data_IF_288293065444
#
_entry.id   IF_288293065444
#
_cell.length_a   1.000
_cell.length_b   1.000
_cell.length_c   1.000
_cell.angle_alpha   90.00
_cell.angle_beta   90.00
_cell.angle_gamma   90.00
#
_symmetry.space_group_name_H-M   'P 1'
#
loop_
_entity.id
_entity.type
_entity.pdbx_description
1 polymer ?
#
# COMPACT_ATOMS: atom_id res chain seq x y z
N UNK A 1 -41.51 3.63 -30.65
CA UNK A 1 -41.21 2.31 -30.83
C UNK A 1 -40.05 2.38 -31.54
N UNK A 2 -38.57 1.59 -30.89
CA UNK A 2 -37.40 1.97 -31.17
C UNK A 2 -37.02 0.91 -32.33
N UNK A 3 -36.57 1.13 -33.49
CA UNK A 3 -36.58 -0.03 -34.54
C UNK A 3 -35.35 -0.63 -34.42
N UNK A 4 -35.36 -1.84 -34.67
CA UNK A 4 -34.47 -2.95 -34.15
C UNK A 4 -33.02 -2.25 -34.49
N UNK A 5 -31.90 -2.59 -34.50
CA UNK A 5 -30.54 -2.38 -34.28
C UNK A 5 -30.08 -2.85 -35.88
N UNK A 6 -29.72 -2.83 -36.83
CA UNK A 6 -29.48 -3.28 -37.98
C UNK A 6 -27.97 -4.40 -37.45
N UNK A 7 -27.70 -5.50 -37.98
CA UNK A 7 -27.04 -6.63 -38.05
C UNK A 7 -25.30 -6.26 -37.71
N UNK A 8 -25.17 -5.49 -38.46
CA UNK A 8 -23.72 -4.07 -38.51
C UNK A 8 -23.40 -3.46 -37.44
N UNK A 9 -24.59 -2.97 -36.85
CA UNK A 9 -24.79 -2.19 -35.51
C UNK A 9 -24.70 -3.21 -34.19
N UNK A 10 -25.29 -4.45 -34.19
CA UNK A 10 -24.89 -5.20 -33.43
C UNK A 10 -23.58 -6.00 -32.74
N UNK A 11 -22.97 -6.14 -34.71
CA UNK A 11 -21.68 -6.27 -34.55
C UNK A 11 -21.06 -5.58 -33.85
N UNK A 12 -20.80 -4.00 -34.38
CA UNK A 12 -20.20 -3.30 -33.63
C UNK A 12 -20.08 -3.20 -31.95
N UNK A 13 -21.13 -3.30 -31.11
CA UNK A 13 -21.92 -3.18 -30.09
C UNK A 13 -20.91 -4.58 -29.08
N UNK A 14 -20.93 -5.71 -29.85
CA UNK A 14 -20.73 -6.81 -29.17
C UNK A 14 -18.92 -6.53 -29.42
N UNK A 15 -18.50 -6.18 -30.92
CA UNK A 15 -17.24 -5.65 -30.64
C UNK A 15 -16.55 -4.92 -29.33
N UNK A 16 -17.12 -3.97 -29.32
CA UNK A 16 -17.20 -2.89 -28.36
C UNK A 16 -16.68 -3.11 -26.87
N UNK A 17 -17.83 -4.34 -26.36
CA UNK A 17 -18.79 -4.82 -25.43
C UNK A 17 -17.23 -5.54 -24.75
N UNK A 18 -16.75 -6.13 -25.49
CA UNK A 18 -15.53 -7.29 -25.38
C UNK A 18 -14.56 -6.97 -25.45
N UNK A 19 -14.11 -5.81 -25.83
CA UNK A 19 -12.86 -5.14 -26.04
C UNK A 19 -12.44 -4.15 -24.44
N UNK A 20 -13.90 -3.52 -24.18
CA UNK A 20 -14.25 -2.84 -22.38
C UNK A 20 -13.65 -3.77 -21.74
N UNK A 21 -14.56 -5.38 -21.56
CA UNK A 21 -14.05 -6.04 -20.98
C UNK A 21 -13.00 -6.99 -20.67
N UNK A 22 -12.31 -6.66 -21.83
CA UNK A 22 -10.83 -7.42 -22.18
C UNK A 22 -9.93 -6.32 -20.98
N UNK A 23 -10.07 -4.62 -21.41
CA UNK A 23 -9.48 -3.45 -20.93
C UNK A 23 -9.66 -3.53 -19.28
N UNK A 24 -10.91 -3.86 -19.10
CA UNK A 24 -11.62 -3.41 -17.75
C UNK A 24 -10.64 -5.17 -16.45
N UNK A 25 -10.61 -5.80 -17.32
CA UNK A 25 -10.14 -7.11 -16.60
C UNK A 25 -8.36 -7.01 -16.27
N UNK A 26 -7.80 -6.82 -17.41
CA UNK A 26 -6.81 -6.20 -17.10
C UNK A 26 -6.54 -5.09 -16.14
N UNK A 27 -6.98 -3.77 -16.15
CA UNK A 27 -6.71 -3.01 -15.32
C UNK A 27 -6.90 -3.63 -13.74
N UNK A 28 -8.39 -4.73 -13.47
CA UNK A 28 -8.27 -5.04 -12.30
C UNK A 28 -7.39 -5.73 -11.96
N UNK A 29 -6.80 -6.68 -12.84
CA UNK A 29 -5.45 -7.46 -12.15
C UNK A 29 -4.42 -6.66 -11.90
N UNK A 30 -3.91 -5.71 -12.83
CA UNK A 30 -2.57 -5.27 -12.43
C UNK A 30 -3.13 -4.06 -10.69
N UNK A 31 -4.17 -3.76 -10.96
CA UNK A 31 -4.44 -3.05 -9.37
C UNK A 31 -4.22 -4.04 -7.95
N UNK A 32 -4.71 -5.54 -8.59
CA UNK A 32 -4.37 -6.53 -7.46
C UNK A 32 -3.03 -6.62 -7.02
N UNK A 33 -2.51 -6.76 -8.37
CA UNK A 33 -0.33 -6.61 -8.59
C UNK A 33 -0.30 -5.83 -7.14
N UNK A 34 -0.51 -4.56 -7.93
CA UNK A 34 0.42 -3.33 -7.39
C UNK A 34 -0.32 -3.24 -6.06
N UNK A 35 -1.13 -3.59 -5.52
CA UNK A 35 -1.59 -3.58 -4.10
C UNK A 35 -0.87 -4.41 -3.21
N UNK A 36 -0.34 -6.15 -3.59
CA UNK A 36 0.30 -7.10 -2.76
C UNK A 36 1.71 -6.53 -3.35
N UNK A 37 2.26 -5.94 -4.43
CA UNK A 37 3.82 -5.17 -4.03
C UNK A 37 3.69 -4.41 -3.14
N UNK A 38 3.11 -3.34 -3.15
CA UNK A 38 2.94 -2.31 -2.14
C UNK A 38 3.42 -2.70 -0.94
N UNK A 39 2.65 -3.72 -0.30
CA UNK A 39 2.10 -4.55 1.16
C UNK A 39 3.28 -5.18 1.37
N UNK A 40 4.36 -6.24 0.04
CA UNK A 40 5.06 -6.80 0.36
C UNK A 40 6.03 -6.42 1.33
N UNK A 41 6.66 -5.11 1.55
CA UNK A 41 7.65 -4.13 2.05
C UNK A 41 7.48 -4.07 3.46
N UNK A 42 5.60 -4.07 3.42
CA UNK A 42 5.65 -3.59 5.17
C UNK A 42 5.10 -4.90 5.93
N UNK A 43 4.65 -6.43 5.25
CA UNK A 43 4.55 -7.37 5.56
C UNK A 43 6.35 -7.93 5.74
N UNK A 44 7.35 -7.87 5.30
CA UNK A 44 8.59 -8.38 5.66
C UNK A 44 9.17 -7.34 6.48
N UNK A 45 8.66 -6.03 6.35
CA UNK A 45 8.92 -5.34 7.94
C UNK A 45 8.21 -6.18 8.95
N UNK A 46 6.88 -6.20 9.05
CA UNK A 46 6.82 -7.09 10.03
C UNK A 46 7.00 -8.51 10.66
N UNK A 47 7.66 -8.84 9.88
CA UNK A 47 8.34 -10.33 10.11
C UNK A 47 9.55 -9.97 10.95
N UNK A 48 10.13 -9.17 10.45
CA UNK A 48 11.68 -8.48 10.98
C UNK A 48 11.43 -8.21 12.66
N UNK A 49 10.11 -7.45 12.57
CA UNK A 49 10.01 -7.04 14.11
C UNK A 49 9.05 -8.21 14.56
N UNK A 50 8.65 -9.24 14.82
CA UNK A 50 8.38 -10.10 14.86
C UNK A 50 9.50 -10.84 15.74
N UNK A 51 10.37 -11.12 14.36
CA UNK A 51 12.12 -12.16 15.17
C UNK A 51 12.63 -11.03 15.85
N UNK A 52 13.11 -9.92 15.09
CA UNK A 52 14.00 -9.16 16.37
C UNK A 52 12.90 -8.13 17.45
N UNK A 53 12.14 -8.64 17.86
CA UNK A 53 11.21 -7.46 18.64
C UNK A 53 12.16 -6.73 19.99
N UNK A 54 12.55 -7.70 20.70
CA UNK A 54 13.79 -7.11 21.98
C UNK A 54 14.66 -5.71 21.20
N UNK A 55 15.09 -6.40 19.65
CA UNK A 55 16.18 -5.17 19.22
C UNK A 55 15.72 -4.55 18.40
N UNK A 56 14.35 -4.60 18.05
CA UNK A 56 13.63 -3.10 17.50
C UNK A 56 13.06 -2.53 18.60
N UNK A 57 12.51 -2.68 19.42
CA UNK A 57 12.11 -2.33 20.91
C UNK A 57 13.47 -1.05 21.34
N UNK A 58 14.64 -1.95 21.41
CA UNK A 58 15.92 -0.99 21.86
C UNK A 58 16.42 -0.05 21.24
N UNK A 59 16.29 -0.20 19.50
CA UNK A 59 16.17 0.80 18.91
C UNK A 59 14.86 2.25 18.88
N UNK A 60 14.12 1.47 18.86
CA UNK A 60 13.21 2.75 19.52
C UNK A 60 13.31 3.45 20.85
N UNK A 61 13.74 2.54 21.91
CA UNK A 61 13.91 3.38 22.81
C UNK A 61 15.31 4.00 23.04
N UNK A 62 16.41 4.17 21.77
CA UNK A 62 17.30 4.72 21.89
C UNK A 62 17.14 6.06 21.10
N UNK A 63 15.98 5.92 20.77
CA UNK A 63 15.39 7.55 19.93
C UNK A 63 14.56 8.55 21.06
N UNK A 64 15.00 7.89 22.38
CA UNK A 64 14.48 8.81 23.29
C UNK A 64 12.57 8.89 23.80
N UNK A 65 12.06 7.64 22.72
CA UNK A 65 10.73 7.40 22.80
C UNK A 65 10.42 6.17 24.15
N UNK A 66 9.53 7.03 25.09
CA UNK A 66 9.08 5.78 26.12
C UNK A 66 7.88 4.85 25.83
N UNK A 67 7.84 4.09 26.38
CA UNK A 67 7.10 3.02 26.17
C UNK A 67 7.29 2.20 24.82
N UNK A 68 8.77 1.83 24.35
CA UNK A 68 9.06 1.60 23.14
C UNK A 68 8.70 0.48 22.59
N UNK A 69 8.15 -0.55 23.73
CA UNK A 69 7.66 -2.05 23.51
C UNK A 69 5.66 -1.71 23.26
N UNK A 70 5.63 -0.86 23.59
CA UNK A 70 4.34 -0.59 23.32
C UNK A 70 3.62 0.05 22.07
N UNK A 71 4.97 0.91 21.55
CA UNK A 71 4.99 1.36 20.08
C UNK A 71 5.36 0.90 19.31
N UNK A 72 6.28 -0.55 19.46
CA UNK A 72 6.57 -1.43 18.46
C UNK A 72 4.95 -2.35 18.22
N UNK A 73 4.44 -3.13 19.03
CA UNK A 73 3.32 -3.51 19.14
C UNK A 73 2.05 -2.97 18.52
N UNK A 74 2.38 -1.60 18.95
CA UNK A 74 1.43 -0.52 18.11
C UNK A 74 1.67 -0.62 16.30
N UNK A 75 2.84 -0.15 15.86
CA UNK A 75 3.23 -0.22 14.78
C UNK A 75 2.99 -2.07 14.03
N UNK A 76 3.62 -2.70 14.84
CA UNK A 76 2.82 -3.83 14.13
C UNK A 76 1.64 -4.07 13.95
N UNK A 77 0.77 -3.47 14.75
CA UNK A 77 -0.56 -3.99 14.19
C UNK A 77 -1.13 -2.87 13.70
N UNK A 78 -0.51 -1.58 12.78
CA UNK A 78 -1.01 -1.04 11.91
C UNK A 78 -0.51 -1.49 10.64
N UNK A 79 0.60 -1.99 10.40
CA UNK A 79 1.48 -3.01 9.38
C UNK A 79 0.50 -4.10 9.06
N UNK A 80 0.29 -5.06 10.09
CA UNK A 80 -0.52 -5.97 10.05
C UNK A 80 -2.12 -5.76 9.09
N UNK A 81 -3.06 -4.85 10.16
CA UNK A 81 -4.03 -4.52 9.57
C UNK A 81 -4.20 -3.46 8.27
N UNK A 82 -3.13 -2.80 8.47
CA UNK A 82 -3.33 -1.91 7.36
C UNK A 82 -2.73 -3.08 5.92
N UNK A 83 -1.91 -3.41 6.01
CA UNK A 83 -1.49 -4.47 4.61
C UNK A 83 -2.56 -6.09 4.25
N UNK A 84 -3.11 -5.92 5.23
CA UNK A 84 -4.57 -6.63 4.61
C UNK A 84 -5.91 -6.51 4.02
N UNK A 85 -6.14 -5.14 5.09
CA UNK A 85 -7.25 -4.34 4.13
C UNK A 85 -6.90 -3.58 2.57
N UNK A 86 -5.37 -3.88 2.30
CA UNK A 86 -5.35 -3.33 1.35
C UNK A 86 -4.98 -4.47 0.00
N UNK A 87 -4.37 -5.69 0.89
CA UNK A 87 -4.50 -6.64 -0.41
C UNK A 87 -6.00 -7.39 -0.21
N UNK A 88 -6.71 -7.84 0.81
CA UNK A 88 -7.95 -7.88 0.24
C UNK A 88 -8.79 -6.76 -0.70
N UNK A 89 -8.33 -5.46 -0.26
CA UNK A 89 -9.39 -4.36 -1.48
C UNK A 89 -10.17 -3.80 -0.78
N UNK A 90 -11.01 -4.72 0.34
CA UNK A 90 -11.92 -4.33 1.33
C UNK A 90 -11.59 -3.23 2.18
N UNK A 91 -12.30 -1.48 2.05
CA UNK A 91 -11.44 -0.61 2.43
C UNK A 91 -9.82 -0.42 2.42
N UNK A 92 -9.69 -0.65 1.16
CA UNK A 92 -8.43 -0.16 0.44
C UNK A 92 -7.29 1.14 1.18
N UNK A 93 -8.20 2.38 1.04
CA UNK A 93 -8.22 3.58 1.64
C UNK A 93 -7.99 3.05 3.08
N UNK A 94 -8.33 2.96 3.89
CA UNK A 94 -8.06 2.71 5.55
C UNK A 94 -7.40 2.06 5.73
N UNK A 95 -6.79 1.02 5.22
CA UNK A 95 -5.48 0.07 4.90
C UNK A 95 -4.45 1.14 5.21
N UNK A 96 -4.08 2.02 3.66
CA UNK A 96 -3.17 2.60 3.11
C UNK A 96 -3.24 3.90 4.03
N UNK A 97 -3.89 4.72 4.96
CA UNK A 97 -4.14 5.71 5.66
C UNK A 97 -2.97 4.95 7.05
N UNK A 98 -3.47 3.98 7.34
CA UNK A 98 -2.29 3.30 8.53
C UNK A 98 -1.63 2.98 8.37
N UNK A 99 -0.84 2.25 7.08
CA UNK A 99 0.37 2.20 6.38
C UNK A 99 1.01 3.46 6.32
N UNK A 100 0.43 4.55 6.09
CA UNK A 100 0.94 5.79 6.43
C UNK A 100 1.88 6.66 7.59
N UNK A 101 0.59 6.23 8.67
CA UNK A 101 0.90 6.80 9.58
C UNK A 101 2.11 5.90 10.32
N UNK A 102 2.01 4.51 10.27
CA UNK A 102 3.44 3.94 10.94
C UNK A 102 4.55 4.27 10.02
N UNK A 103 4.31 4.46 8.43
CA UNK A 103 5.51 4.37 7.86
C UNK A 103 6.42 6.32 7.52
N UNK A 104 5.28 6.77 7.83
CA UNK A 104 6.03 8.39 8.12
C UNK A 104 6.98 8.52 9.07
N UNK A 105 6.52 8.77 10.66
CA UNK A 105 7.41 8.49 11.74
C UNK A 105 8.56 7.82 11.85
N UNK A 106 8.14 6.04 11.28
CA UNK A 106 9.13 5.53 11.49
C UNK A 106 10.53 6.16 10.21
N UNK A 107 10.12 6.48 9.06
CA UNK A 107 11.25 7.11 7.97
C UNK A 107 12.02 8.27 9.05
N UNK A 108 10.63 9.15 9.58
CA UNK A 108 12.11 10.72 10.10
C UNK A 108 12.63 9.93 11.28
N UNK A 109 11.94 8.94 12.13
CA UNK A 109 13.24 8.80 13.25
C UNK A 109 14.25 7.74 12.53
N UNK A 110 14.23 6.81 11.84
CA UNK A 110 15.54 5.92 11.68
C UNK A 110 15.85 6.07 10.40
N UNK A 111 15.32 6.97 9.51
CA UNK A 111 15.93 7.18 7.95
C UNK A 111 16.44 9.13 7.69
N UNK A 112 16.70 9.59 8.59
CA UNK A 112 16.98 10.98 8.40
C UNK A 112 18.06 11.55 8.54
N UNK A 113 19.07 11.22 8.48
CA UNK A 113 20.69 11.24 8.09
C UNK A 113 20.39 11.60 6.70
N UNK A 114 20.39 12.12 6.01
CA UNK A 114 20.61 12.11 4.73
C UNK A 114 22.53 12.60 4.44
N UNK A 115 23.39 12.33 5.10
CA UNK A 115 24.71 12.46 5.01
C UNK A 115 24.91 10.84 4.75
N UNK A 116 24.62 10.12 5.64
CA UNK A 116 24.57 8.67 5.35
C UNK A 116 23.75 8.19 3.95
N UNK A 117 24.28 7.48 3.34
CA UNK A 117 24.43 6.79 2.31
C UNK A 117 23.73 5.80 2.18
N UNK A 118 23.50 5.15 3.22
CA UNK A 118 22.40 3.56 3.39
C UNK A 118 20.95 4.42 4.14
N UNK A 119 21.42 5.43 5.11
CA UNK A 119 19.90 6.41 5.30
C UNK A 119 19.03 6.74 3.88
N UNK A 120 19.98 7.86 3.60
CA UNK A 120 19.70 8.40 2.34
C UNK A 120 18.71 7.31 1.35
N UNK A 121 18.91 6.01 1.25
CA UNK A 121 18.36 4.91 -0.07
C UNK A 121 17.37 4.67 1.00
N UNK A 122 16.92 4.06 2.05
CA UNK A 122 15.51 3.73 2.70
C UNK A 122 15.01 5.37 3.13
N UNK A 123 15.09 6.53 3.01
CA UNK A 123 14.50 7.57 2.83
C UNK A 123 13.54 7.86 1.67
N UNK A 124 14.16 7.51 0.59
CA UNK A 124 13.75 7.77 -0.95
C UNK A 124 13.08 6.52 -1.05
N UNK A 125 13.40 5.25 -0.75
CA UNK A 125 12.37 3.92 -0.72
C UNK A 125 11.16 4.28 -0.29
N UNK A 126 11.29 4.86 1.24
CA UNK A 126 9.89 5.19 2.16
C UNK A 126 9.10 6.35 1.20
N UNK A 127 9.93 7.29 0.54
CA UNK A 127 9.13 7.93 0.30
C UNK A 127 8.43 8.06 -1.04
N UNK A 128 9.10 7.24 -2.31
CA UNK A 128 8.49 6.03 -3.34
C UNK A 128 7.12 5.50 -2.27
N UNK A 129 7.40 4.90 -1.59
CA UNK A 129 5.86 3.97 -1.24
C UNK A 129 5.08 5.07 -0.48
N UNK A 130 5.25 6.12 0.00
CA UNK A 130 4.17 7.04 0.42
C UNK A 130 3.31 7.48 -0.95
N UNK A 131 3.82 7.61 -1.73
CA UNK A 131 3.58 8.53 -2.96
C UNK A 131 2.51 7.11 -3.57
N UNK A 132 3.15 5.64 -3.64
CA UNK A 132 2.19 4.73 -4.13
C UNK A 132 0.99 4.82 -2.74
N UNK A 133 1.34 4.97 -1.27
CA UNK A 133 0.10 4.70 -0.73
C UNK A 133 -1.05 6.02 -0.84
N UNK A 134 -0.55 6.86 -1.14
CA UNK A 134 -0.98 8.32 -1.34
C UNK A 134 -2.19 7.70 -2.69
N UNK A 135 -1.50 7.46 -4.08
CA UNK A 135 -1.92 7.19 -5.06
C UNK A 135 -3.38 6.28 -4.62
N UNK A 136 -3.30 4.85 -3.53
CA UNK A 136 -4.34 4.29 -3.60
C UNK A 136 -5.33 5.07 -2.80
N UNK A 137 -4.63 5.76 -1.55
CA UNK A 137 -6.37 6.27 -1.22
C UNK A 137 -6.93 7.38 -2.14
N UNK A 138 -6.40 7.98 -3.46
CA UNK A 138 -6.82 8.57 -4.17
C UNK A 138 -7.67 7.59 -5.02
N UNK A 139 -7.86 6.83 -5.25
CA UNK A 139 -8.22 5.66 -6.24
C UNK A 139 -9.48 5.04 -5.47
N UNK A 140 -9.35 4.82 -4.32
CA UNK A 140 -10.42 4.41 -3.76
C UNK A 140 -11.83 5.19 -3.21
N UNK A 141 -11.21 6.50 -3.37
CA UNK A 141 -12.45 7.50 -3.46
C UNK A 141 -12.97 7.70 -4.47
N UNK A 142 -12.79 6.88 -5.77
CA UNK A 142 -13.41 7.25 -7.13
C UNK A 142 -14.22 5.90 -7.59
N UNK A 143 -14.00 4.97 -6.19
CA UNK A 143 -14.88 3.39 -6.37
C UNK A 143 -16.24 3.36 -6.00
#
# INVERSE_FOLDING_TARGET
MDAPLSEQEQTAVSCRQALMTEQTNRLSLLNRIARVLLCLVFIHALIGKLMGFAGTAAAIAAKGLPLAPLLLVAAMVLIAVGSALVVSGWRSRLGAVLLLVFLVPTTLLFHGDVGDSGERIQLLKNLAIVAGLLLLVEQDSKG
#
